data_IF_880454141817
#
_entry.id   IF_880454141817
#
_cell.length_a   1.000
_cell.length_b   1.000
_cell.length_c   1.000
_cell.angle_alpha   90.00
_cell.angle_beta   90.00
_cell.angle_gamma   90.00
#
_symmetry.space_group_name_H-M   'P 1'
#
loop_
_entity.id
_entity.type
_entity.pdbx_description
1 polymer ?
#
# COMPACT_ATOMS: atom_id res chain seq x y z
N UNK A 1 21.92 -2.20 3.52
CA UNK A 1 21.38 -2.81 2.32
C UNK A 1 20.06 -1.92 1.45
N UNK A 2 20.77 -0.91 1.40
CA UNK A 2 18.99 -0.10 0.42
C UNK A 2 19.97 -0.29 -0.97
N UNK A 3 18.85 -0.56 -2.01
CA UNK A 3 19.53 -0.96 -3.17
C UNK A 3 18.72 -0.05 -4.71
N UNK A 4 17.87 0.77 -3.93
CA UNK A 4 16.46 1.03 -4.93
C UNK A 4 15.56 2.18 -4.04
N UNK A 5 16.41 3.36 -3.75
CA UNK A 5 15.91 4.74 -3.08
C UNK A 5 14.03 4.38 -2.03
N UNK A 6 14.22 3.38 -1.51
CA UNK A 6 12.86 3.06 -1.08
C UNK A 6 12.85 2.55 0.56
N UNK A 7 12.49 3.51 1.61
CA UNK A 7 12.43 3.35 2.84
C UNK A 7 12.32 1.85 3.06
N UNK A 8 12.42 1.79 4.35
CA UNK A 8 11.74 0.30 4.97
C UNK A 8 10.89 1.14 6.07
N UNK A 9 9.52 1.18 6.66
CA UNK A 9 9.08 1.57 7.65
C UNK A 9 8.17 0.56 7.85
N UNK A 10 7.90 0.03 9.42
CA UNK A 10 7.42 -0.59 10.56
C UNK A 10 6.17 0.36 11.20
N UNK A 11 5.07 -0.08 11.45
CA UNK A 11 3.97 0.32 12.23
C UNK A 11 4.85 0.01 13.70
N UNK A 12 4.45 1.64 14.57
CA UNK A 12 5.16 1.42 15.85
C UNK A 12 4.20 0.52 17.10
N UNK A 13 5.00 0.08 17.94
CA UNK A 13 4.45 -0.98 19.00
C UNK A 13 4.16 0.19 20.26
N UNK A 14 3.36 -0.10 21.34
CA UNK A 14 2.66 0.38 22.25
C UNK A 14 3.46 0.21 23.29
N UNK A 15 4.51 -0.25 23.24
CA UNK A 15 5.70 -1.27 24.26
C UNK A 15 4.84 -1.03 25.61
N UNK A 16 5.49 -0.30 26.49
CA UNK A 16 4.90 -0.20 27.84
C UNK A 16 3.88 1.55 28.33
N UNK A 17 3.66 1.80 26.82
CA UNK A 17 2.32 2.33 26.98
C UNK A 17 1.08 2.39 26.44
N UNK A 18 -0.26 3.23 26.82
CA UNK A 18 -1.43 2.65 26.67
C UNK A 18 -1.94 2.99 25.37
N UNK A 19 -1.43 4.20 24.77
CA UNK A 19 -2.13 4.40 23.85
C UNK A 19 -0.97 4.82 22.83
N UNK A 20 -0.74 5.42 21.25
CA UNK A 20 0.03 6.28 20.10
C UNK A 20 -0.01 7.14 20.41
N UNK A 21 0.83 7.87 20.30
CA UNK A 21 0.80 9.64 20.22
C UNK A 21 0.22 9.98 18.72
N UNK A 22 -0.22 11.03 18.50
CA UNK A 22 -0.87 11.81 17.18
C UNK A 22 0.26 11.45 16.29
N UNK A 23 1.51 11.18 16.54
CA UNK A 23 2.66 11.44 15.40
C UNK A 23 2.92 9.66 15.07
N UNK A 24 2.58 8.93 16.03
CA UNK A 24 3.20 7.37 16.05
C UNK A 24 1.80 6.86 14.91
N UNK A 25 0.42 7.35 15.84
CA UNK A 25 -0.70 6.23 14.95
C UNK A 25 -0.72 7.13 13.40
N UNK A 26 -0.44 8.15 13.10
CA UNK A 26 -0.34 8.75 11.32
C UNK A 26 0.33 7.99 11.16
N UNK A 27 2.00 7.66 11.53
CA UNK A 27 2.75 7.04 10.65
C UNK A 27 2.12 6.02 10.67
N UNK A 28 1.47 4.99 11.41
CA UNK A 28 0.89 3.35 11.74
C UNK A 28 0.09 3.69 10.51
N UNK A 29 -0.72 4.51 10.42
CA UNK A 29 -1.85 4.84 9.83
C UNK A 29 -1.40 5.14 8.12
N UNK A 30 -0.27 5.26 7.77
CA UNK A 30 0.24 5.72 6.91
C UNK A 30 0.47 4.37 5.84
N UNK A 31 1.41 3.82 6.67
CA UNK A 31 1.98 1.82 6.60
C UNK A 31 1.09 1.27 6.25
N UNK A 32 -0.27 1.30 7.00
CA UNK A 32 -1.15 0.52 6.75
C UNK A 32 -1.99 0.84 5.47
N UNK A 33 -2.11 2.02 4.81
CA UNK A 33 -3.08 2.01 3.81
C UNK A 33 -1.94 1.89 2.92
N UNK A 34 -0.82 2.03 2.97
CA UNK A 34 0.31 1.43 1.80
C UNK A 34 -0.12 -0.14 1.64
N UNK A 35 -0.23 -1.00 3.06
CA UNK A 35 -0.20 -2.52 3.28
C UNK A 35 -1.43 -2.79 2.17
N UNK A 36 -2.60 -1.77 2.93
CA UNK A 36 -4.02 -2.20 1.97
C UNK A 36 -4.00 -2.33 0.38
N UNK A 37 -3.58 -1.78 -0.20
CA UNK A 37 -3.06 -1.83 -1.69
C UNK A 37 -2.65 -2.95 -2.34
N UNK A 38 -1.37 -3.56 -1.22
CA UNK A 38 -0.22 -4.69 -1.96
C UNK A 38 -1.33 -5.94 -1.21
N UNK A 39 -2.17 -5.61 -0.03
CA UNK A 39 -2.84 -6.58 0.33
C UNK A 39 -3.90 -7.30 -0.60
N UNK A 40 -4.87 -6.35 -1.05
CA UNK A 40 -5.71 -6.36 -2.16
C UNK A 40 -5.70 -6.71 -3.68
N UNK A 41 -3.99 -6.58 -3.65
CA UNK A 41 -3.71 -6.92 -4.84
C UNK A 41 -2.82 -8.43 -5.31
N UNK A 42 -2.40 -8.48 -3.75
CA UNK A 42 -2.05 -10.41 -3.38
C UNK A 42 -3.19 -11.30 -3.39
N UNK A 43 -4.38 -10.40 -3.11
CA UNK A 43 -5.72 -10.92 -2.49
C UNK A 43 -6.21 -11.60 -3.75
N UNK A 44 -5.91 -10.36 -5.22
CA UNK A 44 -6.48 -10.80 -6.81
C UNK A 44 -5.81 -12.06 -7.42
N UNK A 45 -4.23 -11.86 -6.79
CA UNK A 45 -3.36 -12.87 -7.42
C UNK A 45 -3.97 -14.48 -7.13
N UNK A 46 -4.02 -14.61 -5.50
CA UNK A 46 -4.71 -15.78 -4.66
C UNK A 46 -6.19 -16.11 -5.62
N UNK A 47 -6.60 -15.58 -5.69
CA UNK A 47 -8.06 -15.69 -6.70
C UNK A 47 -7.90 -17.13 -7.63
N UNK A 48 -6.44 -17.36 -8.38
CA UNK A 48 -5.94 -18.14 -9.07
C UNK A 48 -5.69 -19.82 -8.41
N UNK A 49 -6.01 -20.90 -8.09
CA UNK A 49 -5.71 -21.88 -7.53
C UNK A 49 -3.97 -22.42 -7.55
N UNK A 50 -3.75 -21.85 -8.57
CA UNK A 50 -2.05 -21.90 -8.87
C UNK A 50 -1.48 -21.13 -7.31
N UNK A 51 -1.59 -20.05 -7.64
CA UNK A 51 -1.12 -18.94 -6.22
C UNK A 51 -1.58 -19.67 -5.45
N UNK A 52 -2.94 -19.48 -4.96
CA UNK A 52 -3.27 -19.83 -3.83
C UNK A 52 -2.85 -20.76 -2.81
N UNK A 53 -1.93 -22.09 -3.48
CA UNK A 53 -1.54 -23.01 -2.75
C UNK A 53 0.02 -22.74 -2.91
N UNK A 54 0.82 -24.18 -2.55
CA UNK A 54 2.10 -24.08 -2.34
C UNK A 54 2.55 -24.58 -3.85
N UNK A 55 3.35 -23.96 -4.56
CA UNK A 55 4.16 -23.90 -5.61
C UNK A 55 5.16 -25.52 -5.86
N UNK A 56 4.94 -26.31 -6.61
CA UNK A 56 6.15 -27.36 -6.84
C UNK A 56 7.43 -26.37 -7.79
N UNK A 57 8.85 -26.41 -7.19
CA UNK A 57 9.82 -26.67 -7.01
C UNK A 57 10.70 -26.66 -8.74
N UNK A 58 9.76 -27.70 -9.71
CA UNK A 58 10.31 -27.89 -10.93
C UNK A 58 9.52 -26.54 -11.65
N UNK A 59 8.35 -25.97 -11.20
CA UNK A 59 7.74 -24.82 -11.56
C UNK A 59 8.36 -23.32 -11.59
N UNK A 60 8.76 -23.22 -10.19
CA UNK A 60 9.90 -22.11 -9.97
C UNK A 60 10.40 -20.95 -12.00
N UNK A 61 10.68 -22.50 -12.46
CA UNK A 61 11.41 -21.65 -13.88
C UNK A 61 10.52 -20.63 -14.51
N UNK A 62 9.28 -21.03 -14.45
CA UNK A 62 8.43 -20.47 -14.76
C UNK A 62 7.24 -19.73 -14.09
N UNK A 63 7.58 -19.27 -12.88
CA UNK A 63 6.97 -18.26 -11.78
C UNK A 63 6.49 -17.03 -12.17
N UNK A 64 7.86 -16.45 -13.03
CA UNK A 64 7.69 -14.92 -13.26
C UNK A 64 6.50 -14.53 -14.50
N UNK A 65 6.73 -15.75 -15.02
CA UNK A 65 5.85 -16.31 -16.88
C UNK A 65 4.44 -15.90 -16.64
N UNK A 66 4.60 -17.17 -15.39
CA UNK A 66 3.04 -17.59 -14.81
C UNK A 66 1.57 -15.85 -13.90
N UNK A 67 3.15 -15.34 -13.33
CA UNK A 67 2.39 -14.35 -12.43
C UNK A 67 2.24 -13.10 -13.61
N UNK A 68 3.24 -13.17 -14.75
CA UNK A 68 2.91 -11.86 -15.65
C UNK A 68 1.91 -12.52 -16.38
N UNK A 69 1.57 -13.59 -16.74
CA UNK A 69 0.40 -13.70 -17.50
C UNK A 69 -1.46 -13.35 -16.78
N UNK A 70 -1.29 -13.93 -15.12
CA UNK A 70 -2.26 -13.55 -14.12
C UNK A 70 -2.04 -11.82 -13.99
N UNK A 71 -1.52 -11.16 -13.71
CA UNK A 71 -1.54 -10.15 -13.52
C UNK A 71 -1.78 -9.01 -14.85
N UNK A 72 -1.50 -9.83 -16.38
CA UNK A 72 -2.16 -9.11 -17.40
C UNK A 72 -3.61 -9.80 -17.57
N UNK A 73 -3.83 -10.94 -16.62
CA UNK A 73 -5.63 -11.31 -17.35
C UNK A 73 -6.36 -10.27 -15.98
N UNK A 74 -5.81 -10.36 -15.07
CA UNK A 74 -6.39 -9.08 -13.73
C UNK A 74 -6.50 -7.75 -14.65
N UNK A 75 -5.60 -7.19 -14.93
CA UNK A 75 -5.75 -5.65 -15.82
C UNK A 75 -6.55 -5.68 -16.56
N UNK A 76 -6.81 -6.96 -17.30
CA UNK A 76 -7.55 -6.99 -18.53
C UNK A 76 -9.07 -6.97 -18.15
N UNK A 77 -9.25 -8.20 -17.50
CA UNK A 77 -11.02 -8.33 -16.91
C UNK A 77 -11.34 -7.79 -15.40
N UNK A 78 -10.69 -7.51 -14.84
CA UNK A 78 -10.99 -6.77 -13.34
C UNK A 78 -11.22 -5.41 -13.17
N UNK A 79 -11.87 -5.20 -12.36
CA UNK A 79 -11.86 -3.42 -12.61
C UNK A 79 -10.70 -3.11 -11.45
N UNK A 80 -10.68 -1.49 -11.91
CA UNK A 80 -9.63 -0.79 -10.85
C UNK A 80 -9.99 -1.13 -9.35
N UNK A 81 -8.46 -1.45 -8.91
CA UNK A 81 -8.71 -1.77 -7.38
C UNK A 81 -9.19 -0.48 -6.60
N UNK A 82 -8.76 0.98 -7.38
CA UNK A 82 -8.96 2.13 -6.60
C UNK A 82 -9.50 3.27 -8.36
N UNK A 83 -10.56 3.87 -7.68
CA UNK A 83 -10.77 4.63 -8.86
C UNK A 83 -10.83 6.42 -8.18
N UNK A 84 -10.18 6.88 -8.75
CA UNK A 84 -10.68 8.10 -8.35
C UNK A 84 -11.92 9.23 -8.42
N UNK A 85 -12.39 9.22 -7.55
CA UNK A 85 -13.50 10.45 -7.29
C UNK A 85 -12.81 12.28 -7.50
N UNK A 86 -14.25 12.43 -8.45
CA UNK A 86 -14.14 14.14 -8.14
C UNK A 86 -13.61 14.66 -7.31
N UNK A 87 -14.57 14.19 -5.97
CA UNK A 87 -14.19 14.43 -4.30
C UNK A 87 -12.96 14.39 -3.74
N UNK A 88 -12.08 13.38 -4.08
CA UNK A 88 -10.67 12.72 -4.11
C UNK A 88 -9.97 14.34 -4.31
N UNK A 89 -10.30 14.73 -5.35
CA UNK A 89 -9.21 16.13 -5.96
C UNK A 89 -9.70 17.46 -4.48
N UNK A 90 -10.96 17.47 -4.25
CA UNK A 90 -11.66 18.77 -3.35
C UNK A 90 -10.88 18.48 -1.91
N UNK A 91 -10.73 17.11 -1.74
CA UNK A 91 -10.06 16.71 -0.64
C UNK A 91 -8.75 16.74 -0.16
N UNK A 92 -7.96 16.71 -1.31
CA UNK A 92 -6.38 16.35 -1.57
C UNK A 92 -6.00 18.27 -1.61
N UNK A 93 -6.76 18.73 -2.06
CA UNK A 93 -6.46 20.34 -2.28
C UNK A 93 -6.86 20.40 -0.89
N UNK A 94 -7.91 20.44 -0.19
CA UNK A 94 -7.43 20.78 1.18
C UNK A 94 -6.79 20.65 2.74
N UNK A 95 -6.51 19.16 2.35
CA UNK A 95 -5.08 18.98 2.75
C UNK A 95 -3.90 19.62 2.50
N UNK A 96 -3.62 19.90 1.40
CA UNK A 96 -3.13 20.75 0.79
C UNK A 96 -2.54 22.42 1.63
N UNK A 97 -4.07 22.66 1.56
CA UNK A 97 -3.77 24.19 2.10
C UNK A 97 -3.77 24.13 3.35
N UNK A 98 -4.01 23.08 4.26
CA UNK A 98 -4.08 22.58 5.87
C UNK A 98 -2.67 22.83 6.28
N UNK A 99 -1.81 21.99 5.18
CA UNK A 99 -0.36 21.53 5.80
C UNK A 99 0.24 23.08 5.74
N UNK A 100 0.01 23.65 4.18
CA UNK A 100 1.04 24.71 4.52
C UNK A 100 0.65 26.12 5.22
N UNK A 101 -0.64 26.29 5.93
CA UNK A 101 -1.04 26.95 6.96
C UNK A 101 -0.13 26.72 8.30
N UNK A 102 -0.21 24.89 8.60
CA UNK A 102 0.52 24.89 9.72
C UNK A 102 2.56 24.83 9.66
N UNK A 103 2.60 24.99 8.49
CA UNK A 103 4.26 25.47 8.26
C UNK A 103 4.48 26.73 8.38
N UNK A 104 3.60 27.75 8.56
CA UNK A 104 3.53 28.96 8.37
C UNK A 104 2.99 29.79 9.96
N UNK A 105 2.57 28.73 10.41
CA UNK A 105 2.55 28.93 11.83
C UNK A 105 3.37 28.91 13.04
N UNK A 106 4.18 27.65 12.62
CA UNK A 106 5.25 27.00 13.11
C UNK A 106 6.88 27.95 13.09
N UNK A 107 6.79 28.67 11.72
CA UNK A 107 8.18 29.30 11.42
C UNK A 107 7.87 30.59 12.25
N UNK A 108 7.09 30.77 13.30
CA UNK A 108 6.91 31.79 14.22
C UNK A 108 7.76 31.90 15.38
#
# INVERSE_FOLDING_TARGET
MQVIGLGVAMPSFLDSKNQFSAKEANQSGCITKVRWVVETANRRIKQFKYFANTIQNSSLIYLESDLSIVCALINRYQPPMATSKPEDSEVGQKIMKLLHQKKNSAGK
#
